data_IF_137242702519
#
_entry.id   IF_137242702519
#
_cell.length_a   1.000
_cell.length_b   1.000
_cell.length_c   1.000
_cell.angle_alpha   90.00
_cell.angle_beta   90.00
_cell.angle_gamma   90.00
#
_symmetry.space_group_name_H-M   'P 1'
#
loop_
_entity.id
_entity.type
_entity.pdbx_description
1 polymer ?
#
# COMPACT_ATOMS: atom_id res chain seq x y z
N UNK A 1 -26.90 -5.34 -24.84
CA UNK A 1 -27.20 -6.19 -23.21
C UNK A 1 -28.51 -6.14 -23.33
N UNK A 2 -29.48 -7.14 -22.92
CA UNK A 2 -30.44 -6.47 -22.44
C UNK A 2 -30.84 -6.24 -21.01
N UNK A 3 -31.22 -4.87 -20.78
CA UNK A 3 -31.11 -3.82 -19.65
C UNK A 3 -31.24 -4.74 -18.31
N UNK A 4 -32.69 -6.01 -18.56
CA UNK A 4 -32.74 -6.23 -17.39
C UNK A 4 -31.43 -7.67 -16.82
N UNK A 5 -30.81 -7.98 -17.51
CA UNK A 5 -29.80 -8.88 -17.25
C UNK A 5 -28.72 -8.33 -16.08
N UNK A 6 -28.35 -6.74 -16.18
CA UNK A 6 -27.64 -5.98 -14.84
C UNK A 6 -28.86 -5.90 -13.56
N UNK A 7 -29.98 -5.80 -13.88
CA UNK A 7 -30.45 -5.18 -12.40
C UNK A 7 -31.32 -6.09 -11.93
N UNK A 8 -30.62 -7.63 -11.49
CA UNK A 8 -31.11 -8.37 -10.95
C UNK A 8 -30.21 -9.32 -10.18
N UNK A 9 -30.86 -9.83 -8.94
CA UNK A 9 -29.60 -10.96 -8.50
C UNK A 9 -29.86 -12.28 -9.77
N UNK A 10 -28.55 -13.15 -9.09
CA UNK A 10 -28.66 -14.38 -9.76
C UNK A 10 -28.25 -15.62 -8.50
N UNK A 11 -29.01 -16.09 -8.87
CA UNK A 11 -28.50 -18.03 -8.15
C UNK A 11 -26.99 -18.66 -8.65
N UNK A 12 -25.80 -18.97 -7.78
CA UNK A 12 -24.94 -19.63 -8.65
C UNK A 12 -24.75 -21.10 -7.55
N UNK A 13 -24.97 -21.82 -8.24
CA UNK A 13 -24.77 -23.34 -7.71
C UNK A 13 -23.38 -24.03 -7.25
N UNK A 14 -23.08 -24.07 -6.78
CA UNK A 14 -21.90 -25.39 -5.82
C UNK A 14 -21.90 -26.75 -7.09
N UNK A 15 -20.78 -27.49 -7.14
CA UNK A 15 -21.06 -28.54 -7.23
C UNK A 15 -21.44 -29.42 -5.90
N UNK A 16 -21.26 -29.15 -4.96
CA UNK A 16 -21.64 -29.70 -3.70
C UNK A 16 -23.59 -29.64 -3.48
N UNK A 17 -23.95 -28.60 -4.52
CA UNK A 17 -25.47 -28.25 -4.09
C UNK A 17 -26.17 -27.11 -3.62
N UNK A 18 -24.72 -26.49 -2.59
CA UNK A 18 -24.60 -25.48 -2.32
C UNK A 18 -24.66 -23.47 -3.12
N UNK A 19 -25.68 -23.11 -2.82
CA UNK A 19 -26.35 -21.78 -3.56
C UNK A 19 -25.57 -20.03 -2.69
N UNK A 20 -25.27 -19.41 -4.03
CA UNK A 20 -24.94 -18.34 -3.47
C UNK A 20 -25.44 -17.02 -4.29
N UNK A 21 -26.19 -16.17 -3.32
CA UNK A 21 -27.31 -15.37 -4.93
C UNK A 21 -25.62 -14.07 -4.80
N UNK A 22 -26.24 -13.95 -6.10
CA UNK A 22 -24.66 -12.90 -6.48
C UNK A 22 -25.65 -11.28 -7.11
N UNK A 23 -24.96 -10.23 -6.75
CA UNK A 23 -25.58 -9.16 -7.51
C UNK A 23 -24.16 -8.24 -8.28
N UNK A 24 -24.68 -7.92 -9.59
CA UNK A 24 -23.59 -7.30 -10.24
C UNK A 24 -23.49 -5.90 -10.24
N UNK A 25 -22.37 -5.22 -10.20
CA UNK A 25 -22.00 -3.65 -10.19
C UNK A 25 -22.41 -3.41 -11.02
N UNK A 26 -23.06 -1.97 -11.37
CA UNK A 26 -23.78 -1.06 -12.24
C UNK A 26 -22.15 0.06 -12.46
N UNK A 27 -21.71 -0.66 -12.94
CA UNK A 27 -20.14 -0.15 -13.94
C UNK A 27 -20.48 1.72 -13.88
N UNK A 28 -21.31 2.26 -14.32
CA UNK A 28 -21.41 3.15 -14.59
C UNK A 28 -21.69 4.07 -13.55
N UNK A 29 -22.45 3.73 -12.70
CA UNK A 29 -22.94 4.52 -11.57
C UNK A 29 -21.69 4.62 -10.27
N UNK A 30 -21.44 3.39 -10.21
CA UNK A 30 -20.33 2.93 -9.43
C UNK A 30 -18.61 3.83 -9.56
N UNK A 31 -18.48 3.83 -11.41
CA UNK A 31 -17.63 5.13 -11.40
C UNK A 31 -17.43 6.63 -11.05
N UNK A 32 -18.80 7.00 -11.40
CA UNK A 32 -19.31 8.01 -11.42
C UNK A 32 -18.69 8.41 -9.99
N UNK A 33 -19.32 7.58 -9.09
CA UNK A 33 -19.43 7.87 -7.35
C UNK A 33 -17.50 7.69 -7.23
N UNK A 34 -17.08 6.58 -7.41
CA UNK A 34 -15.47 6.51 -7.29
C UNK A 34 -14.87 7.63 -7.83
N UNK A 35 -15.18 8.44 -8.78
CA UNK A 35 -13.90 8.81 -9.95
C UNK A 35 -14.29 10.61 -10.38
N UNK A 36 -15.64 10.57 -10.38
CA UNK A 36 -16.06 11.38 -11.07
C UNK A 36 -17.01 12.93 -10.17
N UNK A 37 -18.18 12.46 -9.07
CA UNK A 37 -18.83 13.20 -8.33
C UNK A 37 -17.78 13.94 -7.66
N UNK A 38 -16.50 13.54 -6.81
CA UNK A 38 -15.55 14.30 -6.11
C UNK A 38 -15.31 15.61 -7.00
N UNK A 39 -15.30 15.89 -8.13
CA UNK A 39 -15.25 17.15 -8.89
C UNK A 39 -16.39 17.92 -9.25
N UNK A 40 -17.95 17.42 -8.50
CA UNK A 40 -18.86 18.51 -8.97
C UNK A 40 -19.43 18.40 -7.23
N UNK A 41 -20.20 19.63 -7.28
CA UNK A 41 -20.71 19.84 -5.77
C UNK A 41 -21.81 18.52 -5.54
N UNK A 42 -21.64 18.36 -4.31
CA UNK A 42 -22.32 17.19 -3.93
C UNK A 42 -23.86 16.94 -3.54
N UNK A 43 -24.32 17.98 -3.90
CA UNK A 43 -25.80 18.59 -4.28
C UNK A 43 -26.07 17.64 -6.11
N UNK A 44 -25.13 18.53 -6.80
CA UNK A 44 -25.32 18.13 -8.28
C UNK A 44 -24.75 16.61 -8.37
N UNK A 45 -24.01 16.19 -8.00
CA UNK A 45 -23.42 14.77 -7.78
C UNK A 45 -24.97 13.84 -7.44
N UNK A 46 -25.28 14.12 -6.44
CA UNK A 46 -26.97 13.25 -5.57
C UNK A 46 -27.63 13.44 -6.80
N UNK A 47 -28.02 15.03 -7.26
CA UNK A 47 -29.11 14.99 -8.27
C UNK A 47 -28.74 13.84 -9.59
N UNK A 48 -27.53 13.70 -10.06
CA UNK A 48 -27.35 13.18 -10.96
C UNK A 48 -27.62 11.31 -10.96
N UNK A 49 -26.78 11.19 -9.85
CA UNK A 49 -27.22 9.52 -9.26
C UNK A 49 -28.94 9.15 -9.09
N UNK A 50 -29.52 10.30 -8.55
CA UNK A 50 -30.76 9.34 -8.70
C UNK A 50 -31.62 9.76 -9.71
N UNK A 51 -31.28 11.05 -10.98
CA UNK A 51 -31.68 10.82 -12.19
C UNK A 51 -31.06 9.24 -13.31
N UNK A 52 -30.26 9.40 -13.21
CA UNK A 52 -29.76 7.46 -13.56
C UNK A 52 -30.54 6.80 -12.87
N UNK A 53 -30.92 5.97 -11.83
CA UNK A 53 -31.98 4.98 -11.52
C UNK A 53 -33.08 5.54 -12.15
N UNK A 54 -33.71 7.02 -12.31
CA UNK A 54 -35.16 6.61 -12.95
C UNK A 54 -34.89 6.69 -14.49
N UNK A 55 -33.32 6.92 -15.24
CA UNK A 55 -33.60 6.47 -16.52
C UNK A 55 -33.24 4.71 -16.77
N UNK A 56 -32.57 4.39 -15.77
CA UNK A 56 -32.73 2.98 -15.81
C UNK A 56 -33.93 2.38 -15.61
N UNK A 57 -35.15 2.82 -14.83
CA UNK A 57 -36.53 2.22 -14.57
C UNK A 57 -37.21 2.63 -15.69
N UNK A 58 -36.61 3.71 -16.60
CA UNK A 58 -37.65 4.13 -17.84
C UNK A 58 -37.23 2.70 -18.76
N UNK A 59 -35.90 3.03 -19.10
CA UNK A 59 -35.45 1.53 -19.78
C UNK A 59 -35.82 0.68 -19.95
N UNK A 60 -35.76 -0.22 -18.51
CA UNK A 60 -36.66 -1.48 -17.77
C UNK A 60 -38.16 -1.50 -18.75
N UNK A 61 -38.85 -0.42 -17.95
CA UNK A 61 -40.38 -0.56 -18.45
C UNK A 61 -40.33 -0.68 -19.89
N UNK A 62 -39.64 0.39 -20.40
CA UNK A 62 -39.97 0.60 -21.99
C UNK A 62 -39.52 -0.74 -23.30
N UNK A 63 -38.42 -2.06 -22.04
CA UNK A 63 -38.29 -2.96 -22.81
C UNK A 63 -39.32 -4.17 -22.00
N UNK A 64 -40.50 -3.68 -21.46
CA UNK A 64 -41.29 -4.57 -20.79
C UNK A 64 -41.14 -5.78 -19.88
N UNK A 65 -40.03 -4.83 -19.01
CA UNK A 65 -39.40 -5.31 -17.65
C UNK A 65 -40.27 -4.97 -16.10
N UNK A 66 -41.35 -5.40 -15.98
CA UNK A 66 -41.95 -4.77 -14.85
C UNK A 66 -41.71 -6.07 -13.61
N UNK A 67 -41.61 -5.25 -12.05
CA UNK A 67 -41.22 -6.09 -11.12
C UNK A 67 -40.29 -5.23 -10.26
N UNK A 68 -39.92 -5.88 -9.20
CA UNK A 68 -38.72 -5.07 -8.51
C UNK A 68 -37.76 -5.82 -9.17
N UNK A 69 -36.60 -4.39 -9.84
CA UNK A 69 -35.22 -4.48 -10.07
C UNK A 69 -34.33 -4.04 -9.28
N UNK A 70 -33.16 -4.98 -9.03
CA UNK A 70 -32.20 -4.24 -8.04
C UNK A 70 -30.83 -3.78 -8.92
N UNK A 71 -30.75 -2.26 -8.73
CA UNK A 71 -29.52 -1.46 -8.95
C UNK A 71 -28.39 -1.50 -7.93
N UNK A 72 -27.63 -2.16 -7.89
CA UNK A 72 -26.22 -2.24 -7.46
C UNK A 72 -25.05 -1.44 -7.68
N UNK A 73 -24.78 -0.39 -6.62
CA UNK A 73 -23.82 0.17 -6.53
C UNK A 73 -22.63 -0.76 -5.85
N UNK A 74 -21.96 -0.48 -6.08
CA UNK A 74 -20.24 -1.29 -5.44
C UNK A 74 -19.44 -0.40 -5.52
N UNK A 75 -18.68 -0.32 -4.55
CA UNK A 75 -17.24 0.67 -4.41
C UNK A 75 -16.35 -0.02 -3.51
N UNK A 76 -15.27 -0.06 -3.36
CA UNK A 76 -14.36 0.06 -2.52
C UNK A 76 -14.69 0.71 -1.52
N UNK A 77 -14.68 0.79 0.16
CA UNK A 77 -15.18 1.31 1.18
C UNK A 77 -14.26 2.38 1.71
N UNK A 78 -12.90 2.23 1.06
CA UNK A 78 -11.95 3.31 1.65
C UNK A 78 -11.56 4.26 0.51
N UNK A 79 -11.73 4.34 -1.23
CA UNK A 79 -11.23 4.94 -1.74
C UNK A 79 -11.94 6.35 -2.30
N UNK A 80 -13.21 6.34 -2.79
CA UNK A 80 -13.83 7.25 -2.65
C UNK A 80 -13.97 8.82 -1.63
N UNK A 81 -13.69 8.54 -1.21
CA UNK A 81 -14.40 9.64 0.24
C UNK A 81 -13.09 10.70 0.43
N UNK A 82 -11.66 10.12 0.36
CA UNK A 82 -10.79 11.56 0.73
C UNK A 82 -10.66 12.18 -0.98
N UNK A 83 -11.35 11.78 -1.57
CA UNK A 83 -11.43 12.86 -2.98
C UNK A 83 -12.30 13.34 -3.15
N UNK A 84 -13.13 13.75 -1.75
CA UNK A 84 -14.53 14.54 -2.19
C UNK A 84 -13.81 15.87 -0.89
N UNK A 85 -14.71 16.85 -1.41
CA UNK A 85 -14.86 18.21 -0.32
C UNK A 85 -15.02 17.30 1.22
N UNK A 86 -14.84 17.72 2.13
CA UNK A 86 -15.21 17.51 3.53
C UNK A 86 -15.78 15.60 3.43
N UNK A 87 -15.06 15.28 2.71
CA UNK A 87 -14.91 13.43 3.00
C UNK A 87 -16.59 13.24 2.41
N UNK A 88 -16.93 14.06 1.16
CA UNK A 88 -18.28 13.38 1.08
C UNK A 88 -19.49 13.78 1.28
N UNK A 89 -19.36 14.05 2.42
CA UNK A 89 -20.68 14.30 3.80
C UNK A 89 -22.19 15.07 2.71
N UNK A 90 -21.29 16.28 2.44
CA UNK A 90 -22.65 17.01 1.30
C UNK A 90 -22.81 15.93 0.55
N UNK A 91 -22.09 15.30 -0.64
CA UNK A 91 -23.27 14.40 -1.38
C UNK A 91 -23.68 13.54 -0.90
N UNK A 92 -23.59 12.58 0.55
CA UNK A 92 -23.98 11.39 0.97
C UNK A 92 -25.80 12.26 1.08
N UNK A 93 -25.33 13.41 2.32
CA UNK A 93 -26.49 13.74 2.69
C UNK A 93 -27.53 14.42 1.88
N UNK A 94 -27.05 14.60 0.76
CA UNK A 94 -28.08 14.76 -0.32
C UNK A 94 -28.97 13.59 -1.29
N UNK A 95 -27.74 12.87 -1.55
CA UNK A 95 -28.17 11.78 -1.85
C UNK A 95 -28.92 10.52 -0.70
N UNK A 96 -28.75 10.39 0.39
CA UNK A 96 -29.81 10.36 1.24
C UNK A 96 -31.71 10.49 1.70
N UNK A 97 -31.02 12.37 1.39
CA UNK A 97 -32.18 12.79 1.24
C UNK A 97 -32.91 12.81 0.20
N UNK A 98 -32.62 12.72 -0.98
CA UNK A 98 -33.43 12.42 -2.17
C UNK A 98 -34.00 11.00 -2.18
N UNK A 99 -32.81 9.91 -2.38
CA UNK A 99 -33.61 8.43 -1.79
C UNK A 99 -34.80 8.15 -0.97
N UNK A 100 -34.60 8.86 0.56
CA UNK A 100 -35.80 8.75 1.18
C UNK A 100 -36.58 9.58 0.60
N UNK A 101 -36.83 10.34 -0.16
CA UNK A 101 -38.22 11.12 0.02
C UNK A 101 -38.73 10.79 -1.69
N UNK A 102 -37.98 9.61 -2.33
CA UNK A 102 -38.24 9.19 -3.70
C UNK A 102 -39.71 7.91 -3.58
N UNK A 103 -40.82 8.56 -4.09
CA UNK A 103 -41.27 6.93 -3.87
C UNK A 103 -41.31 6.21 -4.77
N UNK A 104 -40.50 6.21 -5.63
CA UNK A 104 -40.06 5.03 -6.91
C UNK A 104 -39.33 4.32 -6.29
N UNK A 105 -38.09 4.40 -5.85
CA UNK A 105 -36.81 4.31 -5.47
C UNK A 105 -36.88 3.70 -3.76
N UNK A 106 -36.34 2.42 -3.49
CA UNK A 106 -36.06 1.77 -2.06
C UNK A 106 -34.78 1.24 -2.33
N UNK A 107 -34.41 1.90 -1.04
CA UNK A 107 -33.26 1.45 -0.36
C UNK A 107 -33.38 -0.15 0.39
N UNK A 108 -32.65 -1.06 0.16
CA UNK A 108 -32.87 -2.26 0.33
C UNK A 108 -31.24 -3.04 0.76
N UNK A 109 -30.90 -3.91 1.94
CA UNK A 109 -29.51 -4.84 1.57
C UNK A 109 -30.10 -5.70 0.50
N UNK A 110 -28.65 -6.60 0.47
CA UNK A 110 -29.21 -7.96 -0.66
C UNK A 110 -30.19 -8.82 -0.16
N UNK A 111 -29.93 -8.98 1.36
CA UNK A 111 -31.14 -9.75 1.94
C UNK A 111 -32.52 -9.53 1.71
N UNK A 112 -32.82 -8.58 1.96
CA UNK A 112 -34.37 -7.57 1.48
C UNK A 112 -34.90 -7.47 0.64
N UNK A 113 -33.50 -7.94 -0.58
CA UNK A 113 -34.26 -7.62 -2.03
C UNK A 113 -34.72 -9.19 -2.02
N UNK A 114 -33.95 -10.35 -1.50
CA UNK A 114 -34.33 -11.41 -1.91
C UNK A 114 -35.14 -11.83 -0.94
N UNK A 115 -35.30 -11.22 -0.12
CA UNK A 115 -36.99 -11.56 0.22
C UNK A 115 -38.12 -10.99 0.16
N UNK A 116 -38.21 -10.27 -0.82
CA UNK A 116 -39.20 -9.41 -1.39
C UNK A 116 -39.32 -10.03 -2.69
N UNK A 117 -38.48 -10.84 -3.22
CA UNK A 117 -38.20 -11.05 -5.17
C UNK A 117 -37.31 -12.91 -4.78
N UNK A 118 -37.66 -13.43 -4.17
CA UNK A 118 -37.08 -14.69 -4.14
C UNK A 118 -36.69 -15.73 -5.56
N UNK A 119 -37.40 -15.85 -6.32
CA UNK A 119 -37.33 -16.27 -7.27
C UNK A 119 -36.62 -15.62 -8.41
N UNK A 120 -35.07 -16.08 -8.17
CA UNK A 120 -34.29 -15.42 -9.25
C UNK A 120 -33.66 -16.44 -10.30
N UNK A 121 -32.99 -15.89 -11.54
CA UNK A 121 -32.52 -16.76 -12.42
C UNK A 121 -31.18 -17.55 -12.06
N UNK A 122 -30.82 -18.59 -12.66
CA UNK A 122 -29.42 -19.14 -11.77
C UNK A 122 -28.48 -18.73 -13.33
N UNK A 123 -27.22 -18.99 -12.59
CA UNK A 123 -25.85 -18.88 -13.72
C UNK A 123 -24.95 -20.58 -13.21
N UNK A 124 -25.45 -21.10 -14.66
CA UNK A 124 -25.31 -22.42 -14.57
C UNK A 124 -23.45 -22.10 -14.75
N UNK A 125 -22.58 -21.47 -15.18
CA UNK A 125 -20.87 -21.44 -15.60
C UNK A 125 -21.31 -19.96 -15.50
N UNK A 126 -20.50 -19.60 -14.56
CA UNK A 126 -19.76 -18.37 -13.38
C UNK A 126 -18.73 -18.16 -14.05
N UNK A 127 -18.30 -17.36 -15.00
CA UNK A 127 -17.05 -17.05 -15.31
C UNK A 127 -16.10 -16.83 -14.40
N UNK A 128 -14.75 -17.14 -14.18
CA UNK A 128 -13.76 -16.55 -13.39
C UNK A 128 -13.32 -15.36 -13.91
N UNK A 129 -13.61 -13.91 -12.91
CA UNK A 129 -12.88 -12.35 -13.51
C UNK A 129 -12.98 -11.71 -12.09
N UNK A 130 -12.91 -10.42 -12.53
CA UNK A 130 -12.83 -9.53 -11.40
C UNK A 130 -13.70 -8.12 -12.45
N UNK A 131 -13.63 -7.21 -11.57
CA UNK A 131 -14.17 -5.92 -11.87
C UNK A 131 -12.97 -5.38 -12.88
N UNK A 132 -11.70 -5.44 -13.17
CA UNK A 132 -10.47 -4.88 -13.95
C UNK A 132 -10.37 -6.18 -14.41
N UNK A 133 -10.66 -5.61 -16.08
CA UNK A 133 -10.35 -6.64 -17.61
C UNK A 133 -11.12 -7.73 -17.51
N UNK A 134 -12.19 -7.67 -16.58
CA UNK A 134 -12.75 -9.25 -16.69
C UNK A 134 -12.15 -10.79 -16.68
N UNK A 135 -10.79 -10.04 -15.67
CA UNK A 135 -9.71 -11.40 -15.41
C UNK A 135 -9.32 -11.29 -14.03
N UNK A 136 -8.35 -12.14 -13.57
CA UNK A 136 -7.53 -12.24 -12.77
C UNK A 136 -6.43 -11.57 -12.44
N UNK A 137 -6.07 -11.42 -13.85
CA UNK A 137 -4.26 -10.88 -13.94
C UNK A 137 -3.61 -9.50 -12.93
N UNK A 138 -4.53 -8.89 -12.73
CA UNK A 138 -4.02 -8.27 -11.59
C UNK A 138 -3.52 -8.56 -10.36
N UNK A 139 -3.92 -9.76 -9.68
CA UNK A 139 -3.73 -10.35 -8.97
C UNK A 139 -2.69 -11.52 -8.71
N UNK A 140 -3.07 -12.31 -9.82
CA UNK A 140 -2.85 -13.68 -9.65
C UNK A 140 -2.12 -14.17 -11.72
N UNK A 141 -0.82 -14.36 -11.61
CA UNK A 141 -0.44 -14.89 -13.09
C UNK A 141 1.56 -14.69 -12.99
N UNK A 142 1.59 -13.70 -12.57
CA UNK A 142 2.70 -12.91 -12.87
C UNK A 142 3.92 -13.98 -11.12
N UNK A 143 5.02 -14.29 -11.84
CA UNK A 143 5.95 -14.39 -10.94
C UNK A 143 5.97 -13.99 -9.28
N UNK A 144 5.61 -12.99 -9.13
CA UNK A 144 5.42 -12.32 -7.97
C UNK A 144 4.19 -12.40 -7.15
N UNK A 145 2.80 -12.51 -7.76
CA UNK A 145 2.06 -12.89 -7.51
C UNK A 145 1.47 -13.94 -7.01
N UNK A 146 1.72 -14.82 -8.09
CA UNK A 146 2.21 -16.47 -8.01
C UNK A 146 2.74 -17.26 -6.26
N UNK A 147 4.18 -16.58 -6.69
CA UNK A 147 5.06 -16.29 -4.74
C UNK A 147 4.18 -16.16 -3.59
N UNK A 148 3.40 -15.04 -3.84
CA UNK A 148 3.01 -14.71 -2.88
C UNK A 148 1.44 -15.52 -2.05
N UNK A 149 1.11 -16.22 -3.45
CA UNK A 149 -0.27 -16.92 -3.19
C UNK A 149 0.20 -18.71 -2.78
N UNK A 150 1.30 -18.64 -3.27
CA UNK A 150 2.40 -20.24 -2.60
C UNK A 150 2.27 -20.18 -1.15
N UNK A 151 2.79 -18.74 -0.40
CA UNK A 151 3.53 -18.60 0.87
C UNK A 151 1.89 -18.52 1.49
N UNK A 152 1.18 -17.73 0.72
CA UNK A 152 -0.68 -17.73 1.71
C UNK A 152 -0.73 -18.93 1.49
N UNK A 153 -0.79 -19.75 0.98
CA UNK A 153 -1.56 -21.17 0.57
C UNK A 153 -1.13 -22.31 1.81
N UNK A 154 0.46 -22.35 1.80
CA UNK A 154 1.55 -22.92 2.90
C UNK A 154 1.10 -22.80 4.29
N UNK A 155 0.69 -21.75 4.52
CA UNK A 155 0.67 -21.23 5.72
C UNK A 155 -0.55 -21.38 6.12
N UNK A 156 -1.69 -21.35 5.60
CA UNK A 156 -3.02 -21.80 5.45
C UNK A 156 -3.18 -23.34 5.85
N UNK A 157 -2.24 -23.92 5.06
CA UNK A 157 -2.28 -25.63 5.07
C UNK A 157 -1.80 -25.88 6.35
N UNK A 158 -0.72 -25.13 6.89
CA UNK A 158 -0.64 -25.36 8.69
C UNK A 158 -1.82 -25.11 9.41
N UNK A 159 -2.07 -24.10 9.21
CA UNK A 159 -3.23 -23.68 10.23
C UNK A 159 -4.56 -24.29 9.99
N UNK A 160 -4.72 -25.21 9.17
CA UNK A 160 -5.87 -26.05 8.72
C UNK A 160 -5.21 -27.22 10.01
N UNK A 161 -4.47 -27.87 10.05
CA UNK A 161 -3.94 -28.89 10.82
C UNK A 161 -4.71 -28.62 12.02
N UNK A 162 -4.30 -27.34 12.74
CA UNK A 162 -4.83 -26.89 14.22
C UNK A 162 -6.88 -26.52 13.84
N UNK A 163 -7.10 -26.20 13.07
CA UNK A 163 -8.69 -26.33 12.71
C UNK A 163 -9.12 -27.32 12.51
N UNK A 164 -8.44 -28.72 12.28
CA UNK A 164 -9.19 -29.89 11.98
C UNK A 164 -8.76 -30.68 12.90
N UNK A 165 -8.15 -30.46 14.24
CA UNK A 165 -7.66 -30.72 15.37
C UNK A 165 -6.55 -32.11 14.94
N UNK A 166 -5.77 -31.67 13.97
CA UNK A 166 -4.64 -32.68 13.80
C UNK A 166 -3.56 -32.29 14.86
N UNK A 167 -3.13 -30.97 14.81
CA UNK A 167 -2.49 -30.43 15.83
C UNK A 167 -3.20 -29.37 16.97
N UNK A 168 -2.45 -29.50 18.64
CA UNK A 168 -3.46 -28.66 18.95
C UNK A 168 -2.82 -27.55 19.29
N UNK A 169 -3.60 -26.84 19.89
CA UNK A 169 -3.29 -25.28 20.35
C UNK A 169 -4.36 -25.02 22.04
N UNK A 170 -3.85 -23.61 21.90
CA UNK A 170 -4.63 -22.93 22.75
C UNK A 170 -5.91 -22.29 21.90
N UNK A 171 -7.36 -21.70 22.32
CA UNK A 171 -8.40 -21.01 21.45
C UNK A 171 -7.87 -19.78 21.19
N UNK A 172 -7.02 -19.51 22.19
CA UNK A 172 -6.84 -17.62 22.29
C UNK A 172 -5.63 -17.72 20.90
N UNK A 173 -4.46 -18.97 21.32
CA UNK A 173 -3.72 -19.16 20.23
C UNK A 173 -3.87 -19.04 18.65
N UNK A 174 -5.02 -19.98 18.59
CA UNK A 174 -5.11 -20.47 17.10
C UNK A 174 -6.30 -19.29 16.72
N UNK A 175 -7.36 -18.63 17.99
CA UNK A 175 -7.74 -17.04 17.10
C UNK A 175 -6.83 -16.02 16.70
N UNK A 176 -5.84 -15.87 17.19
CA UNK A 176 -4.39 -15.01 16.78
C UNK A 176 -3.92 -15.26 15.85
N UNK A 177 -3.64 -16.80 15.36
CA UNK A 177 -3.21 -17.27 13.92
C UNK A 177 -4.06 -17.12 12.98
N UNK A 178 -5.49 -17.03 13.20
CA UNK A 178 -6.39 -16.77 12.40
C UNK A 178 -6.44 -15.05 12.08
N UNK A 179 -6.56 -14.31 12.71
CA UNK A 179 -6.52 -12.99 12.91
C UNK A 179 -5.58 -12.25 11.98
N UNK A 180 -4.16 -13.28 12.07
CA UNK A 180 -3.01 -12.66 10.78
C UNK A 180 -3.26 -13.69 9.48
N UNK A 181 -3.77 -14.66 9.29
CA UNK A 181 -4.08 -15.48 8.27
C UNK A 181 -5.08 -14.31 7.53
N UNK A 182 -6.10 -13.70 8.11
CA UNK A 182 -7.51 -13.24 7.68
C UNK A 182 -6.59 -11.59 6.98
N UNK A 183 -5.63 -11.29 7.64
CA UNK A 183 -4.97 -9.88 7.08
C UNK A 183 -4.00 -10.00 5.91
N UNK A 184 -3.81 -11.44 6.15
CA UNK A 184 -2.38 -12.00 4.59
C UNK A 184 -3.60 -12.57 3.81
N UNK A 185 -5.10 -12.40 3.44
CA UNK A 185 -5.88 -13.02 2.49
C UNK A 185 -6.31 -11.52 2.00
N UNK A 186 -5.91 -10.57 2.85
CA UNK A 186 -5.87 -9.41 1.66
C UNK A 186 -6.11 -9.03 0.28
N UNK A 187 -6.64 -8.74 -0.57
CA UNK A 187 -6.61 -8.54 -1.92
C UNK A 187 -5.29 -7.43 -2.10
N UNK A 188 -4.96 -6.49 -1.29
CA UNK A 188 -4.03 -5.63 -1.43
C UNK A 188 -3.39 -5.69 -1.80
N UNK A 189 -1.98 -6.83 -0.94
CA UNK A 189 -0.57 -7.54 -1.19
C UNK A 189 -0.48 -7.36 -2.51
N UNK A 190 -1.95 -8.63 -3.21
CA UNK A 190 -1.84 -8.98 -4.62
C UNK A 190 -1.81 -7.67 -5.68
N UNK A 191 -2.43 -6.74 -5.05
CA UNK A 191 -2.57 -5.56 -6.08
C UNK A 191 -1.03 -4.81 -6.24
N UNK A 192 -0.85 -5.06 -5.10
CA UNK A 192 0.61 -4.48 -5.32
C UNK A 192 2.22 -5.46 -5.90
N UNK A 193 1.78 -6.50 -6.01
CA UNK A 193 2.68 -7.55 -6.48
C UNK A 193 2.39 -7.57 -7.93
N UNK A 194 3.54 -8.19 -9.05
CA UNK A 194 3.72 -7.76 -10.01
C UNK A 194 3.92 -6.46 -10.77
N UNK A 195 4.05 -6.65 -11.80
CA UNK A 195 4.47 -5.16 -13.11
C UNK A 195 3.71 -4.46 -13.25
N UNK A 196 1.91 -4.42 -12.87
CA UNK A 196 1.20 -3.57 -13.43
C UNK A 196 0.85 -2.12 -12.43
N UNK A 197 1.40 -2.86 -10.99
CA UNK A 197 0.80 -0.90 -10.28
C UNK A 197 2.38 -1.54 -9.16
N UNK A 198 2.34 -0.18 -8.87
CA UNK A 198 3.62 0.12 -7.43
C UNK A 198 2.90 1.13 -6.52
N UNK A 199 3.20 0.76 -5.49
CA UNK A 199 3.31 1.55 -4.09
C UNK A 199 3.54 2.82 -3.94
N UNK A 200 5.29 2.64 -4.73
CA UNK A 200 6.10 3.28 -4.16
C UNK A 200 7.17 2.88 -3.03
N UNK A 201 6.81 1.67 -2.35
CA UNK A 201 7.16 1.05 -1.30
C UNK A 201 6.91 -0.19 -1.19
N UNK A 202 7.23 -0.77 -2.74
CA UNK A 202 6.79 -2.52 -2.65
C UNK A 202 7.54 -3.16 -1.40
N UNK A 203 8.57 -2.67 -1.51
CA UNK A 203 9.85 -3.90 -0.17
C UNK A 203 8.82 -4.11 1.04
N UNK A 204 8.63 -2.47 1.59
CA UNK A 204 7.93 -2.11 2.68
C UNK A 204 6.31 -3.29 2.67
N UNK A 205 5.95 -3.63 1.58
CA UNK A 205 4.24 -4.05 1.39
C UNK A 205 4.72 -5.43 0.95
N UNK A 206 6.02 -5.87 1.12
CA UNK A 206 6.74 -7.38 0.78
C UNK A 206 6.54 -7.96 2.22
N UNK A 207 7.59 -7.21 2.58
CA UNK A 207 7.89 -7.05 4.28
C UNK A 207 6.91 -7.03 5.33
N UNK A 208 5.98 -6.53 5.27
CA UNK A 208 4.64 -6.43 5.86
C UNK A 208 3.99 -7.93 5.11
N UNK A 209 3.70 -8.06 4.32
CA UNK A 209 2.86 -9.82 4.17
C UNK A 209 3.44 -10.44 4.76
N UNK A 210 4.74 -10.88 4.65
CA UNK A 210 5.79 -11.80 5.02
C UNK A 210 5.68 -11.70 6.22
N UNK A 211 5.53 -10.63 6.91
CA UNK A 211 6.05 -10.81 8.07
C UNK A 211 4.24 -11.29 8.86
N UNK A 212 2.97 -10.71 8.52
CA UNK A 212 2.30 -10.93 8.62
C UNK A 212 1.69 -12.72 8.87
N UNK A 213 2.18 -13.26 7.51
CA UNK A 213 2.29 -14.70 7.51
C UNK A 213 3.19 -15.21 8.80
N UNK A 214 4.41 -15.01 9.10
CA UNK A 214 5.53 -15.35 10.05
C UNK A 214 4.44 -15.49 11.59
N UNK A 215 3.90 -14.51 11.67
CA UNK A 215 3.09 -14.15 12.86
C UNK A 215 1.77 -15.33 13.43
N UNK A 216 1.03 -15.81 12.05
CA UNK A 216 0.62 -17.11 12.30
C UNK A 216 1.85 -18.47 13.15
N UNK A 217 2.91 -18.15 12.52
CA UNK A 217 3.77 -19.16 12.65
C UNK A 217 3.77 -19.20 14.33
N UNK A 218 4.15 -18.13 14.49
CA UNK A 218 4.45 -17.47 15.84
C UNK A 218 3.44 -17.65 17.16
N UNK A 219 2.49 -16.90 16.62
CA UNK A 219 1.50 -17.41 17.47
C UNK A 219 0.63 -18.95 18.09
N UNK A 220 0.98 -19.85 16.66
CA UNK A 220 1.01 -21.31 17.04
C UNK A 220 2.21 -22.24 17.54
N UNK A 221 3.25 -21.12 18.28
CA UNK A 221 4.13 -22.30 18.74
C UNK A 221 5.47 -22.48 17.86
N UNK A 222 4.97 -22.63 16.40
CA UNK A 222 5.66 -23.03 15.27
C UNK A 222 6.74 -22.31 15.02
N UNK A 223 7.86 -23.33 14.09
CA UNK A 223 9.45 -22.83 13.71
C UNK A 223 8.93 -22.03 12.36
N UNK A 224 9.18 -20.54 12.38
CA UNK A 224 8.59 -19.76 11.22
C UNK A 224 10.30 -20.17 10.11
N UNK A 225 9.09 -21.31 8.55
CA UNK A 225 9.80 -21.58 7.58
C UNK A 225 10.45 -20.78 6.96
N UNK A 226 11.67 -20.62 6.31
CA UNK A 226 12.60 -19.86 5.71
C UNK A 226 12.05 -19.62 4.49
N UNK A 227 11.73 -19.83 3.65
CA UNK A 227 10.74 -19.33 2.70
C UNK A 227 10.58 -18.21 2.89
N UNK A 228 9.61 -17.57 4.07
CA UNK A 228 9.70 -16.82 4.12
C UNK A 228 10.05 -15.31 4.32
N UNK A 229 11.71 -15.86 4.83
CA UNK A 229 12.93 -14.71 4.34
C UNK A 229 13.17 -14.72 2.97
N UNK A 230 12.29 -15.06 2.26
CA UNK A 230 13.05 -14.92 0.71
C UNK A 230 11.94 -13.68 0.48
N UNK A 231 12.11 -12.65 -0.20
CA UNK A 231 11.40 -11.59 -0.81
C UNK A 231 10.39 -11.78 -2.07
N UNK A 232 9.20 -12.01 -1.77
CA UNK A 232 7.87 -12.19 -2.85
C UNK A 232 8.56 -10.83 -4.44
N UNK A 233 8.58 -10.10 -4.08
CA UNK A 233 9.23 -8.70 -4.98
C UNK A 233 10.58 -9.20 -4.88
N UNK A 234 11.32 -9.58 -6.01
CA UNK A 234 13.05 -9.69 -6.15
C UNK A 234 13.29 -8.24 -6.09
N UNK A 235 14.46 -8.13 -5.03
CA UNK A 235 14.93 -7.36 -4.74
C UNK A 235 15.89 -6.94 -6.04
N UNK A 236 15.58 -5.62 -7.18
CA UNK A 236 16.44 -5.16 -7.64
C UNK A 236 17.44 -4.32 -6.90
N UNK A 237 18.81 -4.39 -7.77
CA UNK A 237 19.41 -3.40 -7.26
C UNK A 237 19.26 -2.23 -7.46
N UNK A 238 18.68 -1.32 -5.99
CA UNK A 238 18.32 -0.06 -6.26
C UNK A 238 19.38 0.79 -6.92
N UNK A 239 19.60 0.50 -8.22
CA UNK A 239 20.50 1.76 -9.03
C UNK A 239 20.19 2.62 -8.82
N UNK A 240 21.22 4.18 -8.48
CA UNK A 240 20.98 5.23 -8.67
C UNK A 240 20.13 5.63 -9.80
N UNK A 241 19.27 6.76 -9.97
CA UNK A 241 18.56 7.27 -10.87
C UNK A 241 20.14 7.94 -11.61
N UNK A 242 20.91 8.57 -11.39
CA UNK A 242 21.94 8.71 -11.86
C UNK A 242 23.58 8.27 -11.69
N UNK A 243 24.21 7.62 -12.03
CA UNK A 243 25.39 6.66 -11.90
C UNK A 243 26.16 8.21 -11.34
N UNK A 244 27.38 7.66 -10.18
CA UNK A 244 28.49 8.26 -10.10
C UNK A 244 29.12 8.16 -11.23
N UNK A 245 29.58 8.74 -12.14
CA UNK A 245 30.90 9.02 -12.90
C UNK A 245 32.05 9.01 -12.90
N UNK A 246 32.68 9.65 -11.71
CA UNK A 246 33.97 9.55 -11.12
C UNK A 246 34.32 9.53 -9.50
N UNK A 247 35.17 10.13 -9.16
CA UNK A 247 35.28 10.57 -7.50
C UNK A 247 35.21 11.84 -7.74
N UNK A 248 34.67 12.42 -6.19
CA UNK A 248 34.56 13.61 -5.85
C UNK A 248 35.01 14.20 -4.55
N UNK A 249 35.33 15.50 -4.49
CA UNK A 249 35.54 15.65 -3.05
C UNK A 249 35.36 17.26 -3.09
N UNK A 250 33.73 17.50 -2.26
CA UNK A 250 33.17 18.64 -2.36
C UNK A 250 33.19 19.09 -0.98
N UNK A 251 33.18 20.98 -1.56
CA UNK A 251 33.58 21.41 -0.42
C UNK A 251 32.01 21.59 0.47
N UNK A 252 32.03 20.82 1.85
CA UNK A 252 30.59 20.44 2.38
C UNK A 252 30.95 22.02 3.74
N UNK A 253 30.07 23.19 2.89
CA UNK A 253 29.64 23.88 3.66
C UNK A 253 28.14 24.57 3.62
N UNK A 254 26.95 23.80 2.98
CA UNK A 254 25.83 23.63 3.54
C UNK A 254 25.15 24.13 2.27
N UNK A 255 26.19 24.58 1.01
CA UNK A 255 25.48 25.04 -0.17
C UNK A 255 26.57 24.42 -1.41
N UNK A 256 25.10 23.68 -2.13
CA UNK A 256 25.72 22.81 -3.56
C UNK A 256 26.31 23.50 -4.69
N UNK A 257 27.32 23.96 -4.80
CA UNK A 257 27.90 24.94 -6.10
C UNK A 257 27.94 24.42 -7.02
N UNK A 258 27.81 24.52 -8.25
CA UNK A 258 27.93 24.16 -9.24
C UNK A 258 29.26 23.55 -9.53
N UNK A 259 29.18 22.59 -9.85
CA UNK A 259 30.22 21.14 -10.31
C UNK A 259 30.92 20.70 -8.63
N UNK A 260 30.31 20.80 -8.07
CA UNK A 260 31.07 20.03 -6.86
C UNK A 260 29.95 18.63 -6.51
N UNK A 261 29.01 18.57 -6.94
CA UNK A 261 28.08 17.08 -6.74
C UNK A 261 28.12 16.63 -8.44
N UNK A 262 28.48 17.56 -10.12
CA UNK A 262 28.25 17.00 -11.45
C UNK A 262 28.72 15.19 -11.42
N UNK A 263 29.66 14.76 -10.58
CA UNK A 263 30.14 13.51 -10.61
C UNK A 263 29.40 12.34 -10.11
N UNK A 264 28.71 12.92 -8.85
CA UNK A 264 28.29 12.33 -8.45
C UNK A 264 26.75 11.27 -8.75
N UNK A 265 26.38 10.31 -7.89
CA UNK A 265 25.66 9.33 -8.11
C UNK A 265 24.45 10.09 -7.50
N UNK A 266 23.09 10.06 -7.71
CA UNK A 266 21.57 10.48 -7.37
C UNK A 266 20.72 9.40 -7.37
N UNK A 267 19.65 9.46 -6.56
CA UNK A 267 18.29 9.02 -6.00
C UNK A 267 17.44 9.82 -5.71
N UNK A 268 16.51 9.94 -6.50
CA UNK A 268 15.53 11.06 -6.46
C UNK A 268 14.63 10.09 -5.80
N UNK A 269 13.76 10.74 -4.90
CA UNK A 269 12.65 10.02 -3.93
C UNK A 269 11.75 10.44 -4.97
N UNK A 270 10.70 9.07 -5.47
CA UNK A 270 9.47 8.97 -5.62
C UNK A 270 8.25 9.20 -4.65
N UNK A 271 7.73 9.81 -4.78
CA UNK A 271 6.21 9.97 -3.84
C UNK A 271 5.40 9.11 -4.85
N UNK A 272 5.25 7.61 -4.26
CA UNK A 272 4.25 6.52 -4.37
C UNK A 272 3.08 6.84 -5.26
N UNK A 273 2.53 6.20 -5.94
CA UNK A 273 1.47 6.52 -6.82
C UNK A 273 0.13 6.99 -5.88
N UNK A 274 0.22 6.50 -4.76
CA UNK A 274 -1.20 6.39 -4.12
C UNK A 274 -0.52 7.85 -2.68
N UNK A 275 0.68 8.40 -3.49
CA UNK A 275 1.37 9.45 -1.87
C UNK A 275 0.55 10.86 -2.26
N UNK A 276 -0.23 11.07 -1.42
CA UNK A 276 -1.26 12.46 -0.91
C UNK A 276 0.25 13.40 -0.68
N UNK A 277 1.16 13.10 -0.32
CA UNK A 277 1.81 13.94 0.08
C UNK A 277 3.07 13.92 -0.53
N UNK A 278 4.24 15.11 -1.03
CA UNK A 278 5.37 15.15 -1.81
C UNK A 278 6.07 14.55 -0.29
N UNK A 279 7.29 13.49 -1.09
CA UNK A 279 8.50 13.25 0.00
C UNK A 279 8.74 14.75 0.69
N UNK A 280 9.70 13.94 2.05
CA UNK A 280 10.22 15.24 2.66
C UNK A 280 11.43 15.18 2.49
N UNK A 281 12.01 13.95 1.72
CA UNK A 281 13.54 14.41 0.91
C UNK A 281 12.99 14.72 -0.05
N UNK A 282 13.89 15.00 -1.26
CA UNK A 282 13.82 14.88 -2.61
C UNK A 282 14.88 14.91 -3.23
N UNK A 283 15.90 14.04 -2.79
CA UNK A 283 16.93 13.77 -3.52
C UNK A 283 18.31 13.38 -2.52
N UNK A 284 19.06 12.16 -2.75
CA UNK A 284 20.27 11.93 -1.82
C UNK A 284 21.21 11.57 -3.04
N UNK A 285 22.41 12.96 -2.85
CA UNK A 285 23.72 12.42 -3.70
C UNK A 285 24.66 11.68 -3.04
N UNK A 286 25.65 10.54 -3.61
CA UNK A 286 26.42 10.29 -3.03
C UNK A 286 27.55 9.89 -4.20
N UNK A 287 28.92 10.32 -3.47
CA UNK A 287 30.06 10.23 -4.23
C UNK A 287 31.13 9.91 -3.26
N UNK A 288 32.54 9.15 -3.64
CA UNK A 288 33.51 8.54 -3.09
C UNK A 288 34.69 9.71 -3.39
N UNK A 289 35.98 9.89 -2.03
CA UNK A 289 37.23 10.17 -2.39
C UNK A 289 37.77 8.81 -1.96
N UNK A 290 39.14 8.80 -1.82
CA UNK A 290 39.89 7.97 -1.26
C UNK A 290 39.49 7.47 0.29
N UNK A 291 39.13 7.83 0.99
CA UNK A 291 39.20 8.01 2.45
C UNK A 291 37.35 8.61 3.06
N UNK A 292 36.65 9.16 2.46
CA UNK A 292 35.41 9.68 2.61
C UNK A 292 34.28 9.03 1.76
N UNK A 293 32.99 8.66 2.08
CA UNK A 293 31.76 8.43 1.58
C UNK A 293 31.72 10.13 1.85
N UNK A 294 31.00 10.55 0.79
CA UNK A 294 30.34 11.94 0.50
C UNK A 294 29.04 11.82 0.54
N UNK A 295 28.02 12.20 1.10
CA UNK A 295 26.25 12.49 0.83
C UNK A 295 26.13 13.71 1.10
N UNK A 296 25.27 13.88 0.02
CA UNK A 296 24.18 14.98 -0.11
C UNK A 296 22.56 14.53 -0.12
N UNK A 297 21.91 15.49 1.01
CA UNK A 297 20.52 15.52 1.07
C UNK A 297 19.69 16.19 1.23
N UNK A 298 18.90 16.85 0.05
CA UNK A 298 18.06 17.53 -0.31
C UNK A 298 16.83 17.66 0.20
N UNK A 299 16.46 18.28 0.84
CA UNK A 299 15.05 18.70 1.55
C UNK A 299 13.61 19.08 0.46
N UNK A 300 12.45 19.03 0.55
CA UNK A 300 11.76 19.50 -0.11
C UNK A 300 11.57 20.82 0.45
N UNK A 301 11.77 21.94 -0.41
CA UNK A 301 11.42 23.20 0.15
C UNK A 301 9.87 23.37 0.75
N UNK A 302 8.96 22.75 0.41
CA UNK A 302 7.40 22.85 0.32
C UNK A 302 7.16 22.41 1.89
N UNK A 303 7.93 21.71 3.06
CA UNK A 303 8.15 21.45 3.90
C UNK A 303 9.27 22.40 4.72
N UNK A 304 8.87 23.21 5.93
CA UNK A 304 9.41 23.86 6.90
C UNK A 304 10.96 23.01 7.29
N UNK A 305 11.52 24.31 7.16
CA UNK A 305 13.23 22.99 7.56
C UNK A 305 12.51 22.64 8.98
N UNK A 306 13.76 22.46 9.52
CA UNK A 306 13.65 21.32 10.81
C UNK A 306 14.16 22.53 11.57
N UNK A 307 13.07 23.34 12.15
CA UNK A 307 13.11 24.80 12.77
C UNK A 307 12.77 24.42 14.24
N UNK A 308 12.80 23.35 14.61
CA UNK A 308 12.90 22.83 16.01
C UNK A 308 13.78 21.72 16.08
N UNK A 309 13.75 20.96 17.18
CA UNK A 309 14.80 20.29 17.51
C UNK A 309 14.52 18.83 16.78
N UNK A 310 15.36 17.85 15.57
CA UNK A 310 14.92 16.94 14.85
C UNK A 310 16.17 16.11 14.73
N UNK A 311 15.99 14.65 13.85
CA UNK A 311 17.56 14.01 13.67
C UNK A 311 17.14 13.67 12.31
N UNK A 312 18.05 13.66 11.78
CA UNK A 312 17.83 12.51 10.32
C UNK A 312 19.20 11.92 10.46
N UNK A 313 18.36 10.55 10.10
CA UNK A 313 18.90 9.35 10.48
C UNK A 313 19.52 8.43 8.58
N UNK A 314 20.43 8.17 8.85
CA UNK A 314 20.65 7.46 7.49
C UNK A 314 21.61 6.19 7.94
N UNK A 315 20.90 5.07 7.15
CA UNK A 315 21.12 3.92 7.13
C UNK A 315 22.34 3.40 6.30
N UNK A 316 23.09 3.15 6.30
CA UNK A 316 24.12 2.10 5.47
C UNK A 316 24.60 0.91 5.33
N UNK A 317 24.76 0.18 4.24
CA UNK A 317 25.43 -1.27 4.37
C UNK A 317 26.83 -0.82 3.84
N UNK A 318 27.82 -0.97 4.57
CA UNK A 318 29.38 -0.92 4.43
C UNK A 318 30.16 -2.08 3.96
N UNK A 319 30.25 -2.08 2.94
CA UNK A 319 31.66 -3.80 2.36
C UNK A 319 32.38 -4.23 3.31
N UNK A 320 32.36 -5.54 3.49
CA UNK A 320 32.75 -5.97 4.42
C UNK A 320 32.18 -7.09 5.77
N UNK A 321 32.96 -7.66 6.76
CA UNK A 321 32.58 -8.72 7.90
C UNK A 321 32.27 -7.86 9.24
N UNK A 322 30.71 -7.60 9.29
CA UNK A 322 30.73 -6.84 10.57
C UNK A 322 29.31 -7.34 10.94
N UNK A 323 28.83 -6.88 11.96
CA UNK A 323 27.45 -7.35 12.32
C UNK A 323 26.23 -6.35 11.57
N UNK A 324 25.24 -6.91 11.52
CA UNK A 324 24.41 -5.82 10.70
C UNK A 324 23.08 -6.12 11.79
N UNK A 325 22.36 -5.09 11.73
CA UNK A 325 20.63 -4.60 12.48
C UNK A 325 19.59 -4.26 11.31
N UNK A 326 18.49 -4.78 11.83
CA UNK A 326 17.71 -5.02 10.40
C UNK A 326 16.36 -3.71 11.13
N UNK A 327 17.00 -3.66 12.31
CA UNK A 327 15.72 -2.39 13.16
C UNK A 327 16.74 -0.89 13.08
N UNK A 328 15.57 0.10 12.40
CA UNK A 328 16.12 1.60 12.85
C UNK A 328 16.38 1.54 14.65
N UNK A 329 16.84 2.97 14.81
CA UNK A 329 17.74 2.88 16.32
C UNK A 329 16.08 3.24 17.31
N UNK A 330 15.10 3.46 16.92
CA UNK A 330 13.56 3.95 17.05
C UNK A 330 12.73 2.73 16.63
N UNK A 331 13.45 1.58 16.29
CA UNK A 331 12.77 0.54 16.04
C UNK A 331 12.27 -0.07 14.71
N UNK A 332 11.98 1.10 13.73
CA UNK A 332 11.18 0.42 12.51
C UNK A 332 12.43 -0.35 11.77
N UNK A 333 11.85 -1.28 11.03
CA UNK A 333 12.64 -2.12 10.42
C UNK A 333 12.55 -1.74 9.27
N UNK A 334 13.91 -1.95 8.84
CA UNK A 334 14.83 -1.29 7.60
C UNK A 334 14.56 -2.47 6.21
N UNK A 335 14.46 -1.87 5.41
CA UNK A 335 14.24 -2.86 4.11
C UNK A 335 15.98 -3.98 3.71
N UNK A 336 16.59 -3.52 4.59
CA UNK A 336 18.21 -4.14 4.36
C UNK A 336 18.56 -4.14 5.73
N UNK A 337 19.70 -5.02 5.67
CA UNK A 337 20.59 -4.88 6.80
C UNK A 337 21.64 -4.33 6.88
N UNK A 338 21.81 -3.06 8.25
CA UNK A 338 22.55 -2.03 7.76
C UNK A 338 23.57 -2.23 8.57
N UNK A 339 24.96 -1.75 8.73
CA UNK A 339 25.92 -1.93 9.44
C UNK A 339 26.40 -0.34 9.96
N UNK A 340 26.52 0.63 9.20
CA UNK A 340 26.33 1.99 9.60
C UNK A 340 25.38 2.62 9.93
N UNK A 341 24.85 3.52 10.69
CA UNK A 341 24.13 4.91 11.07
C UNK A 341 25.00 6.26 10.87
N UNK A 342 24.53 7.07 10.58
CA UNK A 342 24.70 8.11 10.48
C UNK A 342 23.83 8.91 11.02
N UNK A 343 23.59 9.33 11.93
CA UNK A 343 22.97 10.51 12.92
C UNK A 343 23.13 11.97 12.91
N UNK A 344 22.29 12.53 11.95
CA UNK A 344 22.52 14.29 12.24
C UNK A 344 21.76 14.77 12.84
N UNK A 345 21.84 15.45 13.99
CA UNK A 345 21.01 16.25 14.86
C UNK A 345 21.25 17.66 14.75
N UNK A 346 19.80 17.91 14.61
CA UNK A 346 19.47 19.32 14.69
C UNK A 346 18.87 19.59 16.29
N UNK A 347 18.70 21.15 16.23
CA UNK A 347 18.50 21.86 17.51
C UNK A 347 18.06 23.21 17.07
N UNK A 348 17.36 23.74 17.18
CA UNK A 348 16.92 24.94 17.35
C UNK A 348 16.82 25.31 15.68
N UNK A 349 16.27 24.46 14.74
CA UNK A 349 16.78 24.88 13.03
C UNK A 349 18.20 24.61 12.75
N UNK A 350 19.39 24.34 13.72
CA UNK A 350 20.53 24.42 13.11
C UNK A 350 21.17 22.64 13.55
N UNK A 351 22.34 22.11 12.54
CA UNK A 351 23.08 21.48 12.88
C UNK A 351 23.81 21.27 13.95
N UNK A 352 23.47 20.42 14.93
CA UNK A 352 24.08 20.71 16.23
C UNK A 352 25.23 19.40 16.41
N UNK A 353 25.48 18.45 15.45
CA UNK A 353 26.44 17.39 15.20
C UNK A 353 26.32 16.79 14.43
N UNK A 354 26.90 15.71 13.96
CA UNK A 354 26.79 14.31 13.39
C UNK A 354 27.36 13.37 14.15
N UNK A 355 26.77 12.02 14.36
CA UNK A 355 27.51 11.08 14.64
C UNK A 355 27.36 9.53 13.90
N UNK A 356 28.24 8.95 13.59
CA UNK A 356 28.42 7.68 13.02
C UNK A 356 28.52 6.37 14.39
N UNK A 357 27.39 5.67 14.29
CA UNK A 357 27.68 4.25 14.67
C UNK A 357 27.79 3.28 13.91
N UNK A 358 28.15 1.71 14.50
CA UNK A 358 27.98 1.03 13.76
C UNK A 358 27.24 -0.32 14.85
N UNK A 359 26.94 -1.26 13.82
CA UNK A 359 25.89 -2.43 14.45
C UNK A 359 26.42 -3.26 15.57
N UNK A 360 25.63 -3.67 16.26
CA UNK A 360 26.36 -5.01 17.14
C UNK A 360 25.86 -6.21 16.45
N UNK A 361 24.55 -5.96 16.11
CA UNK A 361 23.77 -7.17 15.61
C UNK A 361 22.93 -7.96 16.83
N UNK A 362 22.77 -7.29 17.06
CA UNK A 362 21.30 -7.32 18.62
C UNK A 362 20.17 -6.03 18.44
N UNK A 363 20.28 -5.63 17.10
CA UNK A 363 19.41 -4.55 16.77
C UNK A 363 20.19 -3.07 18.12
N UNK A 364 21.24 -3.39 18.38
CA UNK A 364 21.10 -1.94 19.16
C UNK A 364 22.73 -1.84 17.95
N UNK A 365 22.75 0.20 18.03
CA UNK A 365 23.94 1.03 17.91
C UNK A 365 24.99 1.12 18.51
N UNK A 366 26.80 1.05 18.37
CA UNK A 366 27.23 1.13 19.05
C UNK A 366 28.55 1.85 18.73
N UNK A 367 29.79 2.25 19.20
CA UNK A 367 30.92 2.79 19.18
C UNK A 367 31.00 4.20 18.11
N UNK A 368 30.18 5.47 18.98
CA UNK A 368 29.67 6.37 18.36
C UNK A 368 31.00 7.23 17.85
N UNK A 369 31.38 7.66 16.78
CA UNK A 369 32.05 8.76 16.04
C UNK A 369 31.37 10.24 15.41
N UNK A 370 32.29 11.11 16.14
CA UNK A 370 31.95 12.10 15.79
C UNK A 370 32.36 12.41 14.19
N UNK A 371 31.14 12.53 13.38
CA UNK A 371 31.61 12.77 12.07
C UNK A 371 31.92 14.52 12.07
N UNK A 372 33.16 14.92 11.71
CA UNK A 372 33.77 16.43 11.80
C UNK A 372 33.85 17.52 10.86
N UNK A 373 32.99 16.38 9.26
CA UNK A 373 32.79 16.96 8.15
C UNK A 373 31.69 16.73 7.82
N UNK A 374 30.78 17.92 8.15
CA UNK A 374 29.57 17.79 8.04
C UNK A 374 29.12 19.36 7.88
N UNK A 375 27.63 19.51 7.25
CA UNK A 375 27.70 21.28 6.96
C UNK A 375 26.55 21.17 6.71
N UNK A 376 25.03 21.83 6.54
CA UNK A 376 23.84 22.28 6.34
C UNK A 376 23.20 23.66 5.90
N UNK A 377 22.75 23.33 5.16
CA UNK A 377 22.10 24.96 4.54
C UNK A 377 20.25 24.76 4.77
N UNK A 378 19.92 25.69 4.15
CA UNK A 378 18.34 26.14 4.32
C UNK A 378 17.81 24.44 3.86
N UNK A 379 18.10 24.31 2.83
CA UNK A 379 17.40 22.64 2.89
C UNK A 379 18.37 21.85 2.27
N UNK A 380 19.33 21.48 2.76
CA UNK A 380 20.11 20.53 2.43
C UNK A 380 20.97 20.63 3.68
N UNK A 381 21.45 18.90 3.46
CA UNK A 381 22.75 18.55 4.28
C UNK A 381 23.65 18.01 3.69
N UNK A 382 24.76 18.04 4.11
CA UNK A 382 26.26 17.57 3.40
C UNK A 382 27.16 16.89 4.13
N UNK A 383 27.64 15.48 4.36
CA UNK A 383 28.04 14.96 4.96
C UNK A 383 29.57 14.04 4.34
N UNK A 384 30.51 13.88 5.27
CA UNK A 384 31.51 13.25 4.51
C UNK A 384 32.17 12.39 5.62
N UNK A 385 31.39 11.10 5.11
CA UNK A 385 31.63 9.76 6.16
C UNK A 385 33.11 9.05 6.04
N UNK A 386 33.72 8.86 6.98
CA UNK A 386 35.05 8.40 6.81
C UNK A 386 34.77 6.70 6.72
N UNK A 387 35.48 5.85 5.28
CA UNK A 387 35.53 5.09 5.09
C UNK A 387 35.95 3.73 5.96
N UNK A 388 36.89 4.17 6.83
CA UNK A 388 37.55 3.36 7.88
C UNK A 388 37.07 3.81 9.34
#
# INVERSE_FOLDING_TARGET
TEPDVLYRPYYVQSKQGDTVAMVFRDIVISDKVGFTYSGVSGKAAAQDFVRRIHDIRTELINHGKSGPNLVSVILDGENAWENYENDGKEFLNNLYTLLNGDPLIKTVTPTEFLAMAPEQPKIDDLWAGSWINHDYSTWIGEDEENRGWEYLATTRELLAKYENGVRQTTPEALQQAFNYMYIAEGSDWFWWFGSDQSSGNDEAFDQMFRDTLRQVYVSLGETVPNYLSVPVIPQQPVNADVASTDLITPLLDGQADAGEWDAAGTYLASGGAMAAAQPYFTSVSYGFDKQNLFLKVEQNPDYSSLSGSGMVEIYLTAPGSGATNSFSRNGTLLGFPANRLVEAKYEAGSLAGVTLYTAAGDETWVDPVVVESAAAGENLLELGVPLE
#
